data_IF_335158297148
#
_entry.id   IF_335158297148
#
_cell.length_a   1.000
_cell.length_b   1.000
_cell.length_c   1.000
_cell.angle_alpha   90.00
_cell.angle_beta   90.00
_cell.angle_gamma   90.00
#
_symmetry.space_group_name_H-M   'P 1'
#
loop_
_entity.id
_entity.type
_entity.pdbx_description
1 polymer ?
#
# COMPACT_ATOMS: atom_id res chain seq x y z
N UNK A 1 -29.55 31.97 -15.04
CA UNK A 1 -29.10 31.75 -13.16
C UNK A 1 -28.28 30.32 -13.25
N UNK A 2 -27.36 30.63 -12.13
CA UNK A 2 -26.45 30.03 -12.19
C UNK A 2 -26.90 28.52 -11.66
N UNK A 3 -26.60 27.22 -12.18
CA UNK A 3 -25.64 26.03 -11.63
C UNK A 3 -26.18 25.71 -10.03
N UNK A 4 -26.63 24.61 -10.33
CA UNK A 4 -26.09 23.47 -9.30
C UNK A 4 -27.11 21.79 -9.29
N UNK A 5 -26.85 21.55 -9.89
CA UNK A 5 -27.80 20.17 -9.69
C UNK A 5 -26.49 19.17 -8.57
N UNK A 6 -27.04 19.18 -7.36
CA UNK A 6 -26.57 18.49 -6.76
C UNK A 6 -26.71 17.04 -6.43
N UNK A 7 -25.85 16.43 -7.63
CA UNK A 7 -26.31 15.01 -7.53
C UNK A 7 -25.37 14.04 -6.32
N UNK A 8 -26.27 13.92 -5.33
CA UNK A 8 -26.07 13.25 -4.56
C UNK A 8 -25.58 11.29 -4.87
N UNK A 9 -24.61 11.44 -5.51
CA UNK A 9 -23.74 10.28 -5.93
C UNK A 9 -23.31 9.59 -4.61
N UNK A 10 -23.94 8.73 -3.73
CA UNK A 10 -23.02 7.93 -2.85
C UNK A 10 -21.93 7.47 -3.52
N UNK A 11 -20.98 8.03 -3.44
CA UNK A 11 -19.76 7.64 -4.18
C UNK A 11 -19.05 6.50 -3.19
N UNK A 12 -18.38 5.50 -3.76
CA UNK A 12 -17.45 4.27 -2.75
C UNK A 12 -16.87 4.53 -2.26
N UNK A 13 -16.82 4.95 -0.70
CA UNK A 13 -15.69 5.41 0.32
C UNK A 13 -14.53 4.10 0.08
N UNK A 14 -13.72 4.75 -0.31
CA UNK A 14 -12.15 3.81 -0.25
C UNK A 14 -11.81 4.23 1.17
N UNK A 15 -11.60 2.43 1.76
CA UNK A 15 -11.25 2.39 3.20
C UNK A 15 -9.71 1.69 3.00
N UNK A 16 -8.42 2.27 3.71
CA UNK A 16 -7.41 1.45 3.47
C UNK A 16 -7.34 0.52 4.85
N UNK A 17 -6.11 -0.12 5.13
CA UNK A 17 -6.07 -1.35 6.05
C UNK A 17 -4.14 -1.49 5.41
N UNK A 18 -3.62 -1.73 6.65
CA UNK A 18 -2.12 -2.09 6.46
C UNK A 18 -2.18 -3.15 7.44
N UNK A 19 -1.11 -4.11 6.86
CA UNK A 19 -0.71 -5.71 8.00
C UNK A 19 -0.17 -5.51 9.41
N UNK A 20 -0.90 -5.87 10.23
CA UNK A 20 -0.82 -5.29 11.27
C UNK A 20 -0.11 -6.35 12.19
N UNK A 21 0.46 -7.86 11.73
CA UNK A 21 0.83 -8.94 12.33
C UNK A 21 2.38 -8.53 12.55
N UNK A 22 2.92 -9.57 13.67
CA UNK A 22 4.16 -9.23 14.56
C UNK A 22 5.19 -9.54 13.23
N UNK A 23 4.79 -10.47 12.33
CA UNK A 23 5.66 -10.70 11.40
C UNK A 23 5.08 -10.48 9.88
N UNK A 24 4.89 -9.20 9.15
CA UNK A 24 4.11 -8.78 7.76
C UNK A 24 4.23 -9.59 6.72
N UNK A 25 5.27 -10.62 6.66
CA UNK A 25 5.67 -11.51 5.45
C UNK A 25 5.06 -13.19 5.51
N UNK A 26 5.23 -13.36 6.54
CA UNK A 26 4.06 -14.71 7.22
C UNK A 26 2.74 -14.97 6.89
N UNK A 27 3.03 -16.31 5.96
CA UNK A 27 1.98 -16.77 5.46
C UNK A 27 1.39 -17.59 6.31
N UNK A 28 1.82 -18.04 7.35
CA UNK A 28 1.45 -19.15 8.68
C UNK A 28 1.00 -17.86 9.69
N UNK A 29 -0.65 -18.10 9.62
CA UNK A 29 -0.75 -17.49 10.61
C UNK A 29 -2.52 -16.75 10.32
N UNK A 30 -3.25 -16.33 11.22
CA UNK A 30 -4.42 -15.18 11.06
C UNK A 30 -3.97 -13.64 10.69
N UNK A 31 -4.16 -13.19 9.10
CA UNK A 31 -4.18 -12.03 8.92
C UNK A 31 -4.91 -10.63 9.83
N UNK A 32 -3.95 -10.38 10.48
CA UNK A 32 -4.33 -9.51 11.30
C UNK A 32 -4.35 -7.34 10.31
N UNK A 33 -5.76 -7.08 9.65
CA UNK A 33 -5.01 -6.10 8.87
C UNK A 33 -6.28 -4.65 9.94
N UNK A 34 -5.59 -3.82 9.96
CA UNK A 34 -5.85 -2.43 11.11
C UNK A 34 -6.19 -1.53 9.70
N UNK A 35 -7.41 -0.82 10.38
CA UNK A 35 -7.46 0.45 9.24
C UNK A 35 -6.85 1.60 9.67
N UNK A 36 -6.40 2.22 8.47
CA UNK A 36 -6.48 3.43 8.54
C UNK A 36 -7.20 4.45 8.99
N UNK A 37 -7.16 5.61 10.03
CA UNK A 37 -7.81 6.84 10.10
C UNK A 37 -8.76 7.18 9.09
N UNK A 38 -9.40 7.83 8.86
CA UNK A 38 -10.44 8.55 7.55
C UNK A 38 -9.80 9.63 7.12
N UNK A 39 -8.68 10.49 8.13
CA UNK A 39 -7.89 11.37 7.33
C UNK A 39 -6.74 10.76 6.85
N UNK A 40 -6.10 9.54 7.23
CA UNK A 40 -4.88 9.04 6.57
C UNK A 40 -5.48 8.46 5.08
N UNK A 41 -6.60 7.76 5.28
CA UNK A 41 -7.46 7.02 4.33
C UNK A 41 -7.38 7.95 3.01
N UNK A 42 -7.97 9.39 3.38
CA UNK A 42 -8.08 10.04 2.26
C UNK A 42 -6.95 10.63 1.76
N UNK A 43 -5.81 11.08 2.43
CA UNK A 43 -4.44 10.85 1.88
C UNK A 43 -3.97 10.08 0.61
N UNK A 44 -4.22 8.66 1.66
CA UNK A 44 -3.13 7.38 0.68
C UNK A 44 -4.56 7.67 -0.87
N UNK A 45 -5.59 7.59 -0.36
CA UNK A 45 -6.93 7.74 -1.50
C UNK A 45 -6.36 8.76 -2.50
N UNK A 46 -6.20 10.51 -2.20
CA UNK A 46 -5.81 11.07 -3.16
C UNK A 46 -4.68 10.90 -3.90
N UNK A 47 -3.15 10.55 -3.16
CA UNK A 47 -2.10 9.82 -3.88
C UNK A 47 -2.32 9.11 -4.93
N UNK A 48 -3.39 7.79 -4.52
CA UNK A 48 -3.57 6.98 -5.43
C UNK A 48 -4.44 7.27 -6.84
N UNK A 49 -5.01 8.44 -6.43
CA UNK A 49 -5.70 8.82 -7.81
C UNK A 49 -5.19 10.13 -8.93
N UNK A 50 -4.02 10.03 -8.20
CA UNK A 50 -3.02 11.11 -9.09
C UNK A 50 -2.72 10.55 -10.41
N UNK A 51 -3.43 10.90 -11.18
CA UNK A 51 -2.80 9.86 -12.36
C UNK A 51 -1.24 10.76 -12.86
N UNK A 52 -0.60 11.26 -12.45
CA UNK A 52 0.63 11.85 -13.22
C UNK A 52 1.95 11.87 -12.20
N UNK A 53 2.01 11.41 -11.21
CA UNK A 53 2.25 11.64 -9.98
C UNK A 53 3.12 10.60 -9.44
N UNK A 54 4.20 10.21 -8.46
CA UNK A 54 4.75 8.85 -7.89
C UNK A 54 3.66 8.68 -6.70
N UNK A 55 3.25 7.71 -7.07
CA UNK A 55 2.14 6.75 -6.04
C UNK A 55 2.56 6.67 -5.03
N UNK A 56 3.32 7.97 -3.89
CA UNK A 56 4.00 7.74 -2.83
C UNK A 56 3.10 8.58 -2.21
N UNK A 57 2.66 8.15 -1.10
CA UNK A 57 1.67 9.20 0.21
C UNK A 57 2.69 9.13 1.17
N UNK A 58 2.97 10.26 1.80
CA UNK A 58 4.04 10.89 3.14
C UNK A 58 2.96 11.10 4.28
N UNK A 59 2.48 10.11 5.12
CA UNK A 59 2.12 10.31 6.40
C UNK A 59 3.06 10.73 7.81
N UNK A 60 2.56 11.02 8.87
CA UNK A 60 3.43 11.91 9.85
C UNK A 60 4.68 11.05 10.25
N UNK A 61 4.18 9.54 10.45
CA UNK A 61 5.43 8.34 10.92
C UNK A 61 5.93 7.39 9.85
N UNK A 62 5.28 7.48 8.47
CA UNK A 62 5.47 6.29 7.85
C UNK A 62 5.08 6.78 6.08
N UNK A 63 5.78 6.35 4.99
CA UNK A 63 6.03 6.82 3.88
C UNK A 63 4.99 5.59 3.19
N UNK A 64 3.74 5.50 2.28
CA UNK A 64 3.43 4.57 1.58
C UNK A 64 3.69 4.72 0.42
N UNK A 65 4.28 3.80 -0.08
CA UNK A 65 4.64 3.14 -1.56
C UNK A 65 3.37 2.56 -2.03
N UNK A 66 2.34 3.03 -2.90
CA UNK A 66 1.38 2.96 -3.34
C UNK A 66 1.72 1.71 -4.84
N UNK A 67 3.01 2.34 -5.26
CA UNK A 67 3.04 1.29 -6.31
C UNK A 67 3.35 -0.46 -6.18
N UNK A 68 4.01 -0.31 -4.82
CA UNK A 68 4.35 -1.62 -4.30
C UNK A 68 3.05 -2.40 -3.55
N UNK A 69 2.54 -1.37 -3.16
CA UNK A 69 1.27 -1.72 -2.38
C UNK A 69 2.11 -1.52 -0.35
N UNK A 70 2.97 -1.04 -0.04
CA UNK A 70 3.95 -1.40 1.05
C UNK A 70 3.70 0.11 1.90
N UNK A 71 3.75 -0.19 3.23
CA UNK A 71 4.31 0.82 4.31
C UNK A 71 5.38 1.09 4.71
N UNK A 72 6.27 1.81 4.63
CA UNK A 72 7.91 2.16 5.21
C UNK A 72 7.48 2.63 6.44
N UNK A 73 8.59 2.45 7.57
CA UNK A 73 8.81 3.15 8.61
C UNK A 73 9.77 4.25 8.43
N UNK A 74 9.33 5.73 8.70
CA UNK A 74 10.34 6.83 8.34
C UNK A 74 11.39 6.39 9.80
N UNK A 75 11.34 6.30 10.68
CA UNK A 75 12.31 5.38 11.97
C UNK A 75 13.12 4.54 11.37
N UNK A 76 12.63 3.64 10.81
CA UNK A 76 12.80 2.46 10.35
C UNK A 76 12.66 2.08 8.91
N UNK A 77 13.99 2.19 7.78
CA UNK A 77 12.91 1.71 6.65
C UNK A 77 13.31 0.31 6.51
N UNK A 78 13.66 -0.70 7.09
CA UNK A 78 13.49 -2.01 7.31
C UNK A 78 12.06 -2.90 7.35
N UNK A 79 11.52 -1.83 9.03
CA UNK A 79 9.70 -1.78 8.84
C UNK A 79 8.89 -1.14 8.09
N UNK A 80 8.99 -2.73 7.19
CA UNK A 80 7.93 -2.45 6.21
C UNK A 80 6.50 -3.16 6.59
N UNK A 81 5.50 -2.80 6.35
CA UNK A 81 4.04 -3.18 6.38
C UNK A 81 3.26 -3.42 4.53
N UNK A 82 2.65 -4.41 4.77
CA UNK A 82 1.58 -4.50 3.16
C UNK A 82 0.22 -3.56 3.41
N UNK A 83 -0.01 -3.20 2.84
CA UNK A 83 -1.21 -2.38 2.90
C UNK A 83 -2.38 -2.84 1.67
N UNK A 84 -3.80 -2.44 1.96
CA UNK A 84 -4.49 -2.70 0.95
C UNK A 84 -5.80 -1.65 0.60
N UNK A 85 -6.63 -1.83 0.04
CA UNK A 85 -7.68 -0.96 -0.45
C UNK A 85 -9.01 -1.79 -0.55
N UNK A 86 -9.89 -1.00 0.20
CA UNK A 86 -11.03 -1.86 -0.13
C UNK A 86 -12.50 -0.83 -0.02
N UNK A 87 -13.25 -0.84 -1.53
CA UNK A 87 -14.39 0.03 -1.53
C UNK A 87 -15.13 -0.28 -0.84
N UNK A 88 -15.73 0.12 -0.11
CA UNK A 88 -16.91 -0.34 1.20
C UNK A 88 -18.62 0.50 -0.07
N UNK A 89 -18.95 -0.16 -0.73
CA UNK A 89 -20.69 0.13 -0.65
C UNK A 89 -21.28 0.36 -0.15
N UNK A 90 -22.17 1.38 0.10
CA UNK A 90 -23.56 1.51 1.14
C UNK A 90 -24.72 1.01 0.69
N UNK A 91 -24.40 -0.47 0.60
CA UNK A 91 -25.29 -1.43 0.41
C UNK A 91 -25.47 -2.23 1.56
N UNK A 92 -24.71 -2.51 2.84
CA UNK A 92 -24.25 -3.71 3.97
C UNK A 92 -25.99 -3.15 4.72
N UNK A 93 -26.93 -3.59 4.65
CA UNK A 93 -27.46 -3.55 5.80
C UNK A 93 -26.76 -4.77 6.82
N UNK A 94 -26.71 -4.15 8.11
CA UNK A 94 -26.41 -4.74 9.22
C UNK A 94 -27.31 -6.24 8.94
N UNK A 95 -25.60 -7.18 8.91
CA UNK A 95 -25.57 -8.63 9.76
C UNK A 95 -24.50 -9.43 9.44
N UNK A 96 -23.74 -9.72 10.48
CA UNK A 96 -23.50 -11.57 10.51
C UNK A 96 -21.56 -11.29 9.80
N UNK A 97 -20.68 -11.12 10.91
CA UNK A 97 -19.09 -11.45 10.08
C UNK A 97 -19.32 -13.01 9.73
N UNK A 98 -18.76 -12.98 8.35
CA UNK A 98 -17.62 -14.09 7.92
C UNK A 98 -17.11 -13.80 6.35
N UNK A 99 -15.89 -14.08 7.05
CA UNK A 99 -14.99 -14.86 5.37
C UNK A 99 -15.07 -13.71 4.24
N UNK A 100 -13.42 -13.37 4.16
CA UNK A 100 -13.25 -12.79 3.20
C UNK A 100 -12.82 -13.73 1.80
N UNK A 101 -13.12 -14.07 0.70
CA UNK A 101 -12.82 -14.71 -0.58
C UNK A 101 -12.09 -14.08 -1.27
N UNK A 102 -10.52 -14.79 -0.74
CA UNK A 102 -9.61 -15.08 -1.84
C UNK A 102 -9.88 -14.30 -3.05
N UNK A 103 -8.97 -13.69 -3.44
CA UNK A 103 -8.70 -13.06 -4.92
C UNK A 103 -7.17 -12.76 -5.17
N UNK A 104 -6.77 -14.18 -4.70
CA UNK A 104 -5.00 -14.31 -5.26
C UNK A 104 -5.26 -14.55 -6.61
N UNK A 105 -5.68 -14.38 -7.76
CA UNK A 105 -4.64 -14.55 -9.23
C UNK A 105 -4.24 -13.94 -10.20
N UNK A 106 -3.00 -13.86 -10.07
CA UNK A 106 -2.43 -13.64 -11.64
C UNK A 106 -1.58 -11.80 -11.30
N UNK A 107 -0.36 -11.94 -10.55
CA UNK A 107 0.52 -11.10 -11.69
C UNK A 107 2.30 -11.99 -11.45
N UNK A 108 2.45 -12.66 -12.57
CA UNK A 108 3.68 -12.89 -12.83
C UNK A 108 4.75 -12.08 -12.53
N UNK A 109 5.78 -11.90 -12.06
CA UNK A 109 6.79 -10.91 -11.64
C UNK A 109 7.35 -11.48 -12.15
N UNK A 110 8.60 -10.92 -13.22
CA UNK A 110 9.76 -11.13 -14.14
C UNK A 110 10.84 -11.75 -13.26
N UNK A 111 11.92 -12.09 -12.70
CA UNK A 111 12.98 -12.48 -12.39
C UNK A 111 13.93 -11.23 -12.57
N UNK A 112 14.42 -10.36 -12.07
CA UNK A 112 15.39 -9.53 -12.36
C UNK A 112 16.75 -9.89 -11.53
N UNK A 113 17.86 -10.55 -11.93
CA UNK A 113 18.87 -10.86 -11.45
C UNK A 113 19.74 -9.95 -11.26
N UNK A 114 19.90 -9.95 -9.70
CA UNK A 114 21.20 -8.72 -9.58
C UNK A 114 22.38 -8.53 -10.42
N UNK A 115 22.82 -7.83 -10.51
CA UNK A 115 24.35 -6.83 -10.88
C UNK A 115 25.18 -7.05 -9.87
N UNK A 116 26.25 -8.27 -9.63
CA UNK A 116 27.41 -8.37 -9.06
C UNK A 116 28.41 -6.82 -9.34
N UNK A 117 28.89 -5.95 -8.23
CA UNK A 117 29.41 -5.15 -8.17
C UNK A 117 30.77 -6.08 -7.74
N UNK A 118 32.10 -5.88 -8.20
CA UNK A 118 33.24 -6.59 -7.80
C UNK A 118 34.10 -5.20 -7.87
N UNK A 119 34.43 -4.47 -6.67
CA UNK A 119 35.57 -3.44 -6.56
C UNK A 119 36.69 -3.63 -6.66
N UNK A 120 37.55 -2.88 -7.54
CA UNK A 120 38.94 -2.63 -7.20
C UNK A 120 39.89 -3.34 -6.48
N UNK A 121 41.28 -3.64 -7.39
CA UNK A 121 42.66 -3.64 -6.75
C UNK A 121 43.16 -3.39 -7.79
N UNK A 122 43.69 -2.39 -7.86
CA UNK A 122 45.11 -1.93 -8.79
C UNK A 122 46.23 -2.71 -7.31
N UNK A 123 47.46 -2.80 -8.28
CA UNK A 123 48.48 -2.67 -7.83
C UNK A 123 50.09 -2.05 -8.65
N UNK A 124 50.27 -0.75 -8.02
CA UNK A 124 51.43 0.02 -8.56
C UNK A 124 52.60 -0.77 -8.08
N UNK A 125 53.51 -0.68 -9.61
CA UNK A 125 54.52 -0.69 -10.14
C UNK A 125 55.91 -1.01 -8.75
N UNK A 126 56.83 -1.92 -9.44
CA UNK A 126 58.48 -1.56 -8.91
C UNK A 126 59.20 -2.99 -9.96
N UNK A 127 60.13 -2.36 -10.40
CA UNK A 127 61.09 -2.50 -10.48
C UNK A 127 61.75 -2.96 -12.15
#
# INVERSE_FOLDING_TARGET
MVSQAIKGADQPRAQWYWKSNSDPWSTNGNEEWTKYSDIESAIIEEAFNQKNKTKLAELDNYSINLNNSIQISKSDPNKQRQIKRVLTSRNESQDSGAALPQLAKILKKPKTSAILYSLSTRPQTAA
#
